data_IF_192819411658
#
_entry.id   IF_192819411658
#
_cell.length_a   1.000
_cell.length_b   1.000
_cell.length_c   1.000
_cell.angle_alpha   90.00
_cell.angle_beta   90.00
_cell.angle_gamma   90.00
#
_symmetry.space_group_name_H-M   'P 1'
#
loop_
_entity.id
_entity.type
_entity.pdbx_description
1 polymer ?
#
# COMPACT_ATOMS: atom_id res chain seq x y z
N UNK A 1 11.26 -19.72 -9.87
CA UNK A 1 11.72 -18.46 -9.78
C UNK A 1 11.06 -17.21 -10.38
N UNK A 2 11.06 -17.21 -11.65
CA UNK A 2 10.44 -16.05 -12.12
C UNK A 2 8.64 -15.72 -10.81
N UNK A 3 8.36 -16.11 -10.26
CA UNK A 3 7.65 -15.75 -9.61
C UNK A 3 8.26 -14.99 -8.01
N UNK A 4 8.83 -15.32 -7.45
CA UNK A 4 9.74 -14.61 -6.27
C UNK A 4 10.35 -13.73 -7.03
N UNK A 5 10.95 -13.53 -8.07
CA UNK A 5 11.49 -12.65 -8.47
C UNK A 5 10.61 -11.40 -9.13
N UNK A 6 9.17 -11.57 -9.61
CA UNK A 6 8.55 -10.61 -9.83
C UNK A 6 7.91 -10.14 -8.53
N UNK A 7 7.60 -11.06 -7.58
CA UNK A 7 7.40 -10.89 -6.28
C UNK A 7 8.31 -9.34 -5.68
N UNK A 8 9.43 -10.10 -5.59
CA UNK A 8 10.73 -9.07 -5.07
C UNK A 8 10.29 -7.92 -5.53
N UNK A 9 10.01 -7.58 -7.47
CA UNK A 9 9.89 -6.33 -7.93
C UNK A 9 8.87 -5.53 -7.96
N UNK A 10 7.92 -5.73 -7.80
CA UNK A 10 6.36 -5.39 -7.45
C UNK A 10 6.75 -5.03 -5.77
N UNK A 11 7.22 -5.48 -4.54
CA UNK A 11 7.32 -5.01 -3.55
C UNK A 11 8.36 -4.11 -3.65
N UNK A 12 9.14 -3.85 -4.41
CA UNK A 12 10.58 -2.81 -4.69
C UNK A 12 9.59 -1.50 -5.58
N UNK A 13 8.93 -1.90 -6.44
CA UNK A 13 7.35 -0.85 -7.10
C UNK A 13 7.25 -0.08 -6.55
N UNK A 14 6.29 -0.63 -5.39
CA UNK A 14 5.05 -0.39 -4.70
C UNK A 14 5.75 0.32 -3.33
N UNK A 15 6.66 0.01 -2.94
CA UNK A 15 7.49 0.29 -1.77
C UNK A 15 8.11 1.58 -1.67
N UNK A 16 9.25 1.53 -2.37
CA UNK A 16 10.71 2.22 -2.12
C UNK A 16 10.58 3.15 -3.53
N UNK A 17 10.31 3.19 -4.75
CA UNK A 17 10.43 3.66 -6.48
C UNK A 17 9.15 4.51 -5.87
N UNK A 18 9.84 6.05 -5.50
CA UNK A 18 8.92 7.33 -5.81
C UNK A 18 8.59 7.71 -7.27
N UNK A 19 7.55 8.03 -7.82
CA UNK A 19 7.25 9.04 -8.97
C UNK A 19 7.01 10.01 -9.39
N UNK A 20 7.25 10.53 -10.98
CA UNK A 20 6.92 11.99 -10.59
C UNK A 20 5.20 12.29 -10.42
N UNK A 21 4.90 11.09 -11.62
CA UNK A 21 3.18 11.37 -11.94
C UNK A 21 2.88 11.53 -10.34
N UNK A 22 3.08 10.82 -9.03
CA UNK A 22 2.49 10.47 -8.37
C UNK A 22 3.00 11.85 -6.91
N UNK A 23 3.51 13.04 -7.63
CA UNK A 23 3.91 13.71 -6.96
C UNK A 23 5.42 13.38 -6.25
N UNK A 24 6.54 13.15 -7.04
CA UNK A 24 7.33 11.97 -6.17
C UNK A 24 7.08 10.80 -4.74
N UNK A 25 5.77 10.56 -4.92
CA UNK A 25 5.85 9.87 -3.79
C UNK A 25 5.49 8.37 -4.32
N UNK A 26 5.74 7.19 -3.37
CA UNK A 26 5.42 5.77 -4.34
C UNK A 26 4.07 5.39 -4.10
N UNK A 27 3.56 4.35 -4.80
CA UNK A 27 2.63 4.15 -5.10
C UNK A 27 1.76 3.62 -3.84
N UNK A 28 2.26 3.07 -3.00
CA UNK A 28 1.87 2.64 -1.55
C UNK A 28 1.64 4.04 -0.71
N UNK A 29 2.33 5.34 -0.40
CA UNK A 29 2.44 6.97 -0.20
C UNK A 29 1.09 7.31 -0.91
N UNK A 30 1.04 6.84 -2.14
CA UNK A 30 0.35 7.92 -2.67
C UNK A 30 -1.45 7.47 -2.89
N UNK A 31 -1.19 5.64 -2.81
CA UNK A 31 -2.52 5.56 -2.01
C UNK A 31 -3.25 5.41 -0.50
N UNK A 32 -2.10 5.43 0.51
CA UNK A 32 -2.24 5.68 2.01
C UNK A 32 -3.08 7.12 1.75
N UNK A 33 -2.36 8.50 1.24
CA UNK A 33 -2.46 9.67 0.96
C UNK A 33 -4.24 9.51 0.56
N UNK A 34 -4.65 8.79 -0.57
CA UNK A 34 -5.71 9.64 -1.54
C UNK A 34 -7.21 8.72 -1.43
N UNK A 35 -6.73 7.06 -1.21
CA UNK A 35 -7.72 6.03 -0.84
C UNK A 35 -7.91 5.58 0.62
N UNK A 36 -6.57 5.17 1.29
CA UNK A 36 -6.54 3.98 2.22
C UNK A 36 -7.03 5.60 3.59
N UNK A 37 -7.94 6.43 3.94
CA UNK A 37 -8.29 6.60 4.78
C UNK A 37 -9.33 5.66 5.53
N UNK A 38 -8.74 5.20 6.33
CA UNK A 38 -9.79 4.14 7.08
C UNK A 38 -10.32 5.55 8.53
N UNK A 39 -11.80 5.00 8.37
CA UNK A 39 -12.28 5.71 9.88
C UNK A 39 -11.92 4.91 10.74
N UNK A 40 -11.79 5.42 12.11
CA UNK A 40 -11.44 4.40 13.31
C UNK A 40 -12.49 3.54 13.54
N UNK A 41 -11.91 2.24 13.48
CA UNK A 41 -12.43 1.01 13.91
C UNK A 41 -13.12 1.01 15.62
N UNK A 42 -14.40 1.06 15.49
CA UNK A 42 -15.35 0.78 16.41
C UNK A 42 -14.84 -1.03 17.11
N UNK A 43 -14.88 -1.18 18.76
CA UNK A 43 -14.77 -2.54 19.26
C UNK A 43 -16.24 -3.12 18.17
N UNK A 44 -15.72 -4.36 17.46
CA UNK A 44 -16.98 -5.34 17.55
C UNK A 44 -16.99 -6.61 18.38
N UNK A 45 -18.25 -6.13 19.19
CA UNK A 45 -18.38 -7.30 20.57
C UNK A 45 -19.24 -8.37 20.15
N UNK A 46 -18.62 -9.78 19.79
CA UNK A 46 -19.41 -10.86 19.36
C UNK A 46 -20.21 -10.91 20.95
N UNK A 47 -21.75 -11.28 21.22
CA UNK A 47 -22.13 -11.87 22.91
C UNK A 47 -21.59 -13.41 22.36
N UNK A 48 -21.29 -14.27 22.83
CA UNK A 48 -21.37 -15.55 22.78
C UNK A 48 -22.22 -15.80 23.94
#
# INVERSE_FOLDING_TARGET
EANLDLTTWLVKYNSYRPHEALANLTPLEYAQKNFFQVLPMWSASTKI
#
